data_IF_988846154488
#
_entry.id   IF_988846154488
#
_cell.length_a   1.000
_cell.length_b   1.000
_cell.length_c   1.000
_cell.angle_alpha   90.00
_cell.angle_beta   90.00
_cell.angle_gamma   90.00
#
_symmetry.space_group_name_H-M   'P 1'
#
loop_
_entity.id
_entity.type
_entity.pdbx_description
1 polymer ?
#
# COMPACT_ATOMS: atom_id res chain seq x y z
N UNK A 1 -17.55 -7.65 -21.03
CA UNK A 1 -15.96 -7.45 -20.52
C UNK A 1 -16.15 -5.67 -20.95
N UNK A 2 -16.25 -5.05 -20.12
CA UNK A 2 -16.22 -3.08 -19.90
C UNK A 2 -14.55 -2.84 -20.17
N UNK A 3 -14.21 -1.49 -20.46
CA UNK A 3 -13.06 -1.27 -20.53
C UNK A 3 -12.39 -0.90 -19.62
N UNK A 4 -12.87 -1.00 -18.44
CA UNK A 4 -12.10 -1.28 -16.95
C UNK A 4 -12.04 -2.39 -16.70
N UNK A 5 -12.45 -3.41 -17.31
CA UNK A 5 -12.02 -4.65 -16.75
C UNK A 5 -11.13 -4.95 -17.83
N UNK A 6 -10.84 -4.60 -19.11
CA UNK A 6 -9.88 -4.83 -19.86
C UNK A 6 -8.32 -4.27 -19.51
N UNK A 7 -8.49 -2.55 -18.94
CA UNK A 7 -7.79 -2.30 -18.60
C UNK A 7 -6.76 -2.18 -17.21
N UNK A 8 -8.13 -3.12 -16.18
CA UNK A 8 -7.47 -3.86 -15.08
C UNK A 8 -6.74 -5.07 -15.07
N UNK A 9 -7.28 -5.70 -16.26
CA UNK A 9 -6.13 -7.51 -16.39
C UNK A 9 -5.41 -6.84 -17.33
N UNK A 10 -5.07 -5.71 -17.84
CA UNK A 10 -4.09 -5.54 -18.57
C UNK A 10 -2.91 -5.14 -17.72
N UNK A 11 -3.42 -4.44 -16.26
CA UNK A 11 -2.44 -4.17 -15.59
C UNK A 11 -1.91 -5.03 -14.62
N UNK A 12 -3.12 -5.73 -14.21
CA UNK A 12 -2.65 -7.08 -13.39
C UNK A 12 -1.64 -8.15 -14.36
N UNK A 13 -1.34 -7.96 -14.97
CA UNK A 13 -0.27 -8.96 -16.23
C UNK A 13 1.40 -8.47 -15.93
N UNK A 14 1.58 -6.80 -15.31
CA UNK A 14 2.53 -6.29 -15.46
C UNK A 14 3.34 -6.93 -14.15
N UNK A 15 3.05 -7.41 -13.27
CA UNK A 15 3.47 -7.89 -11.65
C UNK A 15 2.71 -9.33 -10.85
N UNK A 16 3.60 -9.56 -10.26
CA UNK A 16 3.32 -10.72 -9.09
C UNK A 16 2.19 -10.05 -7.95
N UNK A 17 0.65 -10.17 -8.13
CA UNK A 17 -0.05 -9.58 -6.82
C UNK A 17 -0.08 -10.33 -6.19
N UNK A 18 -0.03 -9.98 -4.37
CA UNK A 18 0.34 -10.77 -3.35
C UNK A 18 -1.14 -11.55 -2.83
N UNK A 19 -1.05 -12.68 -2.65
CA UNK A 19 -2.09 -13.13 -1.55
C UNK A 19 -2.05 -12.49 0.25
N UNK A 20 -3.51 -11.83 0.31
CA UNK A 20 -3.81 -11.35 1.24
C UNK A 20 -2.47 -12.08 2.71
N UNK A 21 -2.32 -13.24 3.18
CA UNK A 21 -2.08 -14.18 3.41
C UNK A 21 -0.33 -13.95 3.76
N UNK A 22 0.25 -13.44 2.32
CA UNK A 22 1.78 -13.43 2.34
C UNK A 22 2.32 -11.84 2.49
N UNK A 23 1.17 -10.71 3.02
CA UNK A 23 1.62 -9.60 3.22
C UNK A 23 2.24 -9.68 4.53
N UNK A 24 2.29 -10.12 6.02
CA UNK A 24 3.36 -10.36 6.86
C UNK A 24 4.32 -10.85 6.55
N UNK A 25 4.76 -11.79 5.43
CA UNK A 25 5.85 -11.95 4.83
C UNK A 25 6.74 -11.20 4.12
N UNK A 26 5.74 -10.24 3.77
CA UNK A 26 6.38 -8.58 2.90
C UNK A 26 6.69 -7.65 3.67
N UNK A 27 6.23 -7.26 5.06
CA UNK A 27 6.62 -6.91 5.76
C UNK A 27 7.64 -6.94 6.38
N UNK A 28 7.77 -8.36 6.93
CA UNK A 28 9.13 -8.95 7.81
C UNK A 28 10.07 -8.75 6.72
N UNK A 29 10.53 -9.06 5.16
CA UNK A 29 11.10 -8.74 4.63
C UNK A 29 11.30 -7.33 3.89
N UNK A 30 10.80 -6.21 4.63
CA UNK A 30 11.33 -4.50 4.52
C UNK A 30 10.19 -4.21 3.35
N UNK A 31 8.97 -4.65 2.75
CA UNK A 31 8.13 -3.82 1.90
C UNK A 31 7.40 -3.06 2.35
N UNK A 32 6.85 -2.28 2.20
CA UNK A 32 5.82 -0.86 2.98
C UNK A 32 4.57 -1.50 2.32
N UNK A 33 3.44 -1.37 3.04
CA UNK A 33 2.17 -1.54 3.08
C UNK A 33 1.66 -0.36 2.79
N UNK A 34 0.77 0.14 1.94
CA UNK A 34 0.28 1.30 1.61
C UNK A 34 -1.21 1.39 1.64
N UNK A 35 -1.88 1.82 2.29
CA UNK A 35 -3.26 2.23 2.06
C UNK A 35 -3.73 3.28 1.14
N UNK A 36 -4.50 2.89 0.14
CA UNK A 36 -4.81 4.22 -0.85
C UNK A 36 -6.48 4.93 -0.61
N UNK A 37 -7.15 4.06 0.61
CA UNK A 37 -8.69 4.45 0.37
C UNK A 37 -8.98 5.64 1.50
N UNK A 38 -9.53 6.30 0.34
CA UNK A 38 -10.05 7.58 1.21
C UNK A 38 -10.64 7.48 2.82
N UNK A 39 -10.14 8.40 3.53
CA UNK A 39 -10.20 8.35 4.86
C UNK A 39 -11.73 8.01 5.51
N UNK A 40 -12.93 8.64 4.70
CA UNK A 40 -14.27 8.17 4.82
C UNK A 40 -14.45 6.73 4.66
N UNK A 41 -13.95 5.92 3.77
CA UNK A 41 -13.87 4.61 3.57
C UNK A 41 -13.35 4.24 5.01
N UNK A 42 -11.96 4.56 5.14
CA UNK A 42 -11.05 3.99 5.87
C UNK A 42 -11.73 3.87 7.66
N UNK A 43 -12.83 4.71 7.62
CA UNK A 43 -13.27 5.20 9.28
C UNK A 43 -14.95 3.95 9.28
N UNK A 44 -15.13 3.67 7.88
CA UNK A 44 -16.40 3.02 7.99
C UNK A 44 -15.86 1.12 8.24
N UNK A 45 -14.99 0.64 7.45
CA UNK A 45 -13.98 -0.45 6.74
C UNK A 45 -12.92 -0.57 8.28
N UNK A 46 -12.55 0.09 8.70
CA UNK A 46 -11.40 -0.30 9.74
C UNK A 46 -10.02 0.21 9.08
N UNK A 47 -9.07 0.57 9.82
CA UNK A 47 -7.94 0.87 9.79
C UNK A 47 -6.67 -0.25 9.42
N UNK A 48 -5.60 -0.21 8.84
CA UNK A 48 -4.98 -1.08 9.01
C UNK A 48 -3.42 -0.84 9.55
N UNK A 49 -3.18 -1.92 10.77
CA UNK A 49 -2.23 -1.50 11.54
C UNK A 49 -0.78 -1.66 10.47
N UNK A 50 0.18 -0.65 10.56
CA UNK A 50 1.72 -0.78 9.53
C UNK A 50 1.33 -0.11 8.59
N UNK A 51 0.45 0.25 8.25
CA UNK A 51 0.15 0.87 6.50
C UNK A 51 0.42 2.15 6.54
N UNK A 52 0.99 2.29 5.76
CA UNK A 52 1.28 3.99 5.33
C UNK A 52 -0.14 4.73 4.33
N UNK A 53 -0.42 5.72 5.01
CA UNK A 53 -1.80 6.17 4.88
C UNK A 53 -1.51 7.22 3.66
N UNK A 54 -1.60 6.76 2.25
CA UNK A 54 -1.38 7.58 1.18
C UNK A 54 -2.64 7.69 0.06
N UNK A 55 -3.16 8.88 0.10
CA UNK A 55 -4.63 8.30 -0.82
C UNK A 55 -3.94 8.57 -2.51
N UNK A 56 -4.58 7.88 -2.88
CA UNK A 56 -4.77 7.48 -4.52
C UNK A 56 -3.78 9.05 -5.79
N UNK A 57 -4.81 9.86 -4.92
CA UNK A 57 -4.52 11.32 -5.95
C UNK A 57 -3.05 11.78 -5.78
N UNK A 58 -2.44 11.11 -4.66
CA UNK A 58 -0.99 11.78 -4.51
C UNK A 58 -0.09 10.68 -4.33
N UNK A 59 -0.34 9.42 -4.77
CA UNK A 59 0.56 8.31 -4.80
C UNK A 59 1.95 8.24 -5.65
N UNK A 60 1.74 8.55 -6.73
CA UNK A 60 3.27 8.39 -7.62
C UNK A 60 4.10 9.83 -7.05
N UNK A 61 3.51 11.08 -6.73
CA UNK A 61 4.53 11.93 -6.04
C UNK A 61 5.03 11.65 -4.90
N UNK A 62 4.50 10.90 -3.71
CA UNK A 62 4.78 10.63 -1.99
C UNK A 62 5.68 9.22 -2.84
N UNK A 63 5.80 8.07 -3.52
CA UNK A 63 6.19 7.30 -3.53
C UNK A 63 7.54 7.49 -4.39
N UNK A 64 7.77 8.37 -4.91
CA UNK A 64 8.85 8.49 -6.71
C UNK A 64 9.98 9.36 -5.47
N UNK A 65 11.18 8.22 -5.34
CA UNK A 65 12.65 8.83 -5.27
C UNK A 65 13.46 10.31 -5.44
N UNK A 66 12.48 10.29 -6.76
CA UNK A 66 13.23 11.93 -7.26
C UNK A 66 12.29 13.08 -6.99
N UNK A 67 11.35 12.44 -6.72
CA UNK A 67 10.03 13.72 -6.10
C UNK A 67 10.14 14.75 -4.97
N UNK A 68 10.41 16.14 -5.01
CA UNK A 68 10.16 16.89 -3.87
C UNK A 68 9.58 16.79 -3.14
N UNK A 69 8.15 16.03 -3.10
CA UNK A 69 7.34 15.31 -2.33
C UNK A 69 6.94 14.18 -2.23
N UNK A 70 8.33 13.75 -1.72
CA UNK A 70 8.39 12.23 -1.98
C UNK A 70 8.43 11.89 -0.03
N UNK A 71 8.07 10.89 0.26
CA UNK A 71 8.39 10.33 1.76
C UNK A 71 9.29 10.08 1.87
N UNK A 72 9.71 9.58 3.23
CA UNK A 72 11.39 9.13 3.57
C UNK A 72 11.23 8.10 3.46
N UNK A 73 10.43 6.72 3.40
CA UNK A 73 10.46 5.52 2.59
C UNK A 73 10.51 5.56 1.39
N UNK A 74 10.26 6.43 0.36
CA UNK A 74 10.60 6.05 -0.93
C UNK A 74 12.53 6.91 -1.42
N UNK A 75 13.11 5.66 -0.82
CA UNK A 75 14.54 5.68 -0.52
C UNK A 75 15.52 5.56 -1.97
N UNK A 76 14.34 4.64 -2.86
CA UNK A 76 15.15 4.66 -4.33
C UNK A 76 14.19 3.33 -4.96
N UNK A 77 14.20 2.91 -6.10
CA UNK A 77 13.82 1.83 -7.06
C UNK A 77 13.29 0.66 -6.61
N UNK A 78 14.09 0.40 -5.67
CA UNK A 78 13.90 -1.21 -5.31
C UNK A 78 12.94 -1.05 -3.88
N UNK A 79 12.19 0.05 -3.85
CA UNK A 79 11.23 0.13 -2.09
C UNK A 79 10.27 -0.99 -3.04
N UNK A 80 9.90 -1.86 -2.49
CA UNK A 80 8.86 -2.82 -2.69
C UNK A 80 7.49 -2.00 -2.00
N UNK A 81 6.70 -1.19 -3.12
CA UNK A 81 5.74 -1.00 -2.66
C UNK A 81 4.19 -1.40 -2.55
N UNK A 82 3.66 -2.14 -1.64
CA UNK A 82 2.63 -2.82 -1.55
C UNK A 82 1.14 -2.28 -1.51
N UNK A 83 0.71 -2.34 -2.56
CA UNK A 83 -0.66 -0.84 -2.44
C UNK A 83 -2.00 -2.00 -2.25
N UNK A 84 -2.26 -1.17 -1.52
CA UNK A 84 -3.63 -1.75 -0.73
C UNK A 84 -5.18 -0.54 -0.96
N UNK A 85 -6.34 -1.26 -1.37
CA UNK A 85 -7.09 -0.39 -1.67
C UNK A 85 -8.54 -1.72 -0.89
N UNK A 86 -9.60 -1.33 -1.19
CA UNK A 86 -10.88 -1.86 -0.08
C UNK A 86 -10.93 -3.62 -0.68
N UNK A 87 -10.78 -3.47 -2.37
CA UNK A 87 -11.57 -5.00 -2.88
C UNK A 87 -9.92 -5.20 -3.98
N UNK A 88 -9.23 -4.49 -3.99
CA UNK A 88 -7.73 -4.81 -4.97
C UNK A 88 -8.26 -4.53 -5.83
N UNK A 89 -9.21 -3.59 -6.74
CA UNK A 89 -9.06 -2.82 -8.44
C UNK A 89 -8.52 -1.57 -8.15
N UNK A 90 -8.55 -1.06 -7.50
CA UNK A 90 -8.09 0.39 -7.41
C UNK A 90 -6.49 0.29 -7.30
N UNK A 91 -6.05 -0.40 -6.18
CA UNK A 91 -5.05 -0.85 -6.01
C UNK A 91 -4.17 -1.46 -7.16
N UNK A 92 -4.93 -2.33 -8.26
CA UNK A 92 -3.97 -2.87 -9.25
C UNK A 92 -3.39 -1.67 -10.46
N UNK A 93 -4.20 -0.77 -10.64
CA UNK A 93 -4.39 0.68 -11.41
C UNK A 93 -3.11 1.51 -10.92
N UNK A 94 -2.88 1.63 -9.59
CA UNK A 94 -2.32 2.27 -8.18
C UNK A 94 -0.73 1.71 -8.69
N UNK A 95 -0.39 0.27 -8.58
CA UNK A 95 0.51 -0.62 -9.04
C UNK A 95 1.18 -0.72 -10.14
N UNK A 96 0.35 -0.67 -11.07
CA UNK A 96 1.04 -0.37 -12.61
C UNK A 96 1.24 1.59 -12.57
N UNK A 97 0.79 2.23 -12.26
CA UNK A 97 1.49 3.68 -12.14
C UNK A 97 2.57 3.84 -11.55
N UNK A 98 3.10 3.46 -10.74
CA UNK A 98 4.04 3.20 -9.94
C UNK A 98 5.31 2.41 -11.15
N UNK A 99 4.88 1.75 -11.58
CA UNK A 99 5.67 0.74 -12.38
C UNK A 99 5.71 1.42 -13.79
N UNK A 100 4.90 2.65 -13.92
CA UNK A 100 5.38 3.49 -15.05
C UNK A 100 5.90 4.32 -14.78
N UNK A 101 6.34 4.74 -13.30
CA UNK A 101 7.59 6.08 -12.96
C UNK A 101 8.88 5.41 -12.52
N UNK A 102 9.11 3.93 -12.83
CA UNK A 102 10.10 3.06 -12.70
C UNK A 102 10.23 2.18 -11.77
N UNK A 103 9.01 2.92 -10.69
CA UNK A 103 9.31 1.47 -8.98
C UNK A 103 9.08 0.17 -9.25
N UNK A 104 9.65 -0.10 -9.86
CA UNK A 104 9.86 -2.13 -10.40
C UNK A 104 8.89 -2.83 -9.97
N UNK A 105 9.40 -2.77 -8.14
CA UNK A 105 8.56 -3.75 -7.44
C UNK A 105 7.56 -3.27 -6.35
N UNK A 106 6.62 -2.79 -7.08
CA UNK A 106 5.39 -1.77 -7.12
C UNK A 106 4.74 -3.29 -7.38
N UNK A 107 3.64 -3.38 -6.32
CA UNK A 107 2.40 -4.48 -6.18
C UNK A 107 1.33 -3.93 -5.91
N UNK A 108 0.70 -4.98 -5.77
CA UNK A 108 -0.79 -4.94 -5.08
C UNK A 108 -1.49 -6.34 -4.00
N UNK A 109 -2.63 -5.99 -3.08
CA UNK A 109 -3.39 -7.06 -2.50
C UNK A 109 -4.22 -7.86 -3.01
N UNK A 110 -4.04 -8.61 -3.75
CA UNK A 110 -5.55 -9.82 -3.89
C UNK A 110 -6.60 -9.22 -3.38
N UNK A 111 -7.56 -9.37 -3.34
CA UNK A 111 -9.23 -8.83 -2.69
C UNK A 111 -9.01 -7.51 -1.56
N UNK A 112 -7.59 -6.62 -1.80
CA UNK A 112 -7.47 -5.75 -0.78
C UNK A 112 -7.93 -6.11 0.56
N UNK A 113 -8.20 -5.10 1.22
CA UNK A 113 -8.59 -4.95 3.05
C UNK A 113 -9.53 -5.80 3.26
N UNK A 114 -10.67 -6.25 2.44
CA UNK A 114 -11.76 -7.15 2.53
C UNK A 114 -10.94 -8.77 2.38
N UNK A 115 -9.88 -8.78 1.80
CA UNK A 115 -8.97 -10.39 1.99
C UNK A 115 -8.35 -10.30 3.14
N UNK A 116 -7.47 -9.09 3.23
CA UNK A 116 -6.92 -9.01 4.82
C UNK A 116 -7.80 -9.53 5.61
N UNK A 117 -8.85 -8.53 6.56
CA UNK A 117 -9.78 -8.96 7.17
C UNK A 117 -10.32 -10.40 7.33
N UNK A 118 -10.80 -11.20 5.93
CA UNK A 118 -11.61 -12.46 5.93
C UNK A 118 -10.05 -13.46 6.09
N UNK A 119 -8.94 -13.32 6.19
CA UNK A 119 -7.90 -13.95 6.24
C UNK A 119 -7.44 -13.62 8.15
N UNK A 120 -8.08 -12.17 8.60
CA UNK A 120 -7.59 -12.52 9.84
C UNK A 120 -5.91 -12.21 10.06
N UNK A 121 -5.16 -11.64 9.02
CA UNK A 121 -3.98 -10.38 8.68
C UNK A 121 -4.00 -9.85 9.65
N UNK A 122 -5.48 -8.93 9.67
CA UNK A 122 -5.51 -7.45 10.46
C UNK A 122 -4.86 -7.55 11.74
N UNK A 123 -5.73 -8.74 12.14
CA UNK A 123 -5.29 -9.28 13.89
C UNK A 123 -4.02 -10.03 13.94
N UNK A 124 -3.26 -10.32 12.99
CA UNK A 124 -1.68 -10.68 12.93
C UNK A 124 -0.83 -9.16 13.28
N UNK A 125 -1.09 -8.59 12.03
CA UNK A 125 -0.74 -7.28 11.94
C UNK A 125 -0.68 -6.12 13.14
N UNK A 126 -1.70 -6.31 14.31
CA UNK A 126 -1.87 -5.22 14.79
C UNK A 126 -1.22 -6.37 16.57
N UNK A 127 -0.95 -7.79 16.26
CA UNK A 127 -0.26 -8.20 17.16
C UNK A 127 0.96 -7.92 17.21
N UNK A 128 1.94 -8.06 16.00
CA UNK A 128 2.97 -7.68 15.60
C UNK A 128 4.03 -6.29 15.78
N UNK A 129 2.98 -5.30 15.95
CA UNK A 129 2.96 -3.59 16.74
C UNK A 129 3.33 -3.63 17.67
N UNK A 130 2.31 -4.54 18.64
CA UNK A 130 2.68 -4.59 20.31
C UNK A 130 4.34 -4.95 20.32
N UNK A 131 4.75 -5.73 19.89
CA UNK A 131 6.17 -6.25 19.87
C UNK A 131 7.42 -4.77 19.71
N UNK A 132 6.74 -4.06 18.76
CA UNK A 132 8.03 -3.14 17.99
C UNK A 132 8.34 -1.94 19.20
N UNK A 133 9.52 -2.18 19.71
CA UNK A 133 9.86 -1.09 20.34
C UNK A 133 9.71 0.42 20.23
N UNK A 134 9.00 1.21 21.30
CA UNK A 134 8.74 2.62 20.96
C UNK A 134 9.66 3.11 20.35
N UNK A 135 9.80 3.82 19.24
CA UNK A 135 10.88 4.79 18.97
C UNK A 135 10.35 6.40 19.40
N UNK A 136 10.89 6.46 19.88
CA UNK A 136 11.11 8.11 20.51
C UNK A 136 10.71 8.74 19.29
N UNK A 137 9.52 9.09 18.83
CA UNK A 137 9.45 10.25 17.87
C UNK A 137 8.65 11.65 18.54
N UNK A 138 10.24 12.12 19.12
CA UNK A 138 9.86 13.66 19.38
C UNK A 138 10.39 14.18 17.80
N UNK A 139 9.57 14.81 17.29
CA UNK A 139 9.88 15.69 16.13
C UNK A 139 8.07 16.11 15.74
N UNK A 140 8.60 17.08 15.91
CA UNK A 140 6.51 18.15 15.59
C UNK A 140 7.08 17.90 13.81
N UNK A 141 5.66 18.59 13.29
CA UNK A 141 5.37 18.79 12.39
C UNK A 141 3.54 17.73 12.06
N UNK A 142 2.33 18.13 12.44
CA UNK A 142 0.95 18.27 11.78
C UNK A 142 1.18 18.67 10.59
N UNK A 143 1.17 17.98 9.26
CA UNK A 143 1.37 18.25 8.02
C UNK A 143 0.53 17.75 7.33
N UNK A 144 -1.01 17.86 7.71
CA UNK A 144 -2.37 17.31 6.85
C UNK A 144 -2.20 18.41 5.47
N UNK A 145 -1.93 17.84 4.32
CA UNK A 145 -2.59 18.51 2.92
C UNK A 145 -2.21 17.80 2.29
#
# INVERSE_FOLDING_TARGET
>A
MSRIDVVLRSARRRYRRLPATEVPDALRRGAVLVDIRPQAQRFREGEVPGALVIERNVLEWRCDPTSEAKLPEAVGDDVEWVILCSEGYTSSLAAAALLDIGLHRATDVIGGYHALAGAGVLTELAGGAADAPLADSAAGGRRWI
#
